data_IF_618310914962
#
_entry.id   IF_618310914962
#
_cell.length_a   1.000
_cell.length_b   1.000
_cell.length_c   1.000
_cell.angle_alpha   90.00
_cell.angle_beta   90.00
_cell.angle_gamma   90.00
#
_symmetry.space_group_name_H-M   'P 1'
#
loop_
_entity.id
_entity.type
_entity.pdbx_description
1 polymer ?
#
# COMPACT_ATOMS: atom_id res chain seq x y z
N UNK A 1 8.91 -6.27 25.83
CA UNK A 1 9.59 -7.29 26.24
C UNK A 1 8.16 -7.33 27.31
N UNK A 2 7.35 -8.80 27.81
CA UNK A 2 7.15 -9.28 28.43
C UNK A 2 7.50 -10.32 29.34
N UNK A 3 8.35 -11.42 28.64
CA UNK A 3 8.79 -12.76 29.06
C UNK A 3 10.12 -13.00 28.01
N UNK A 4 11.08 -13.51 28.82
CA UNK A 4 12.03 -13.89 28.15
C UNK A 4 13.17 -12.91 27.67
N UNK A 5 13.22 -11.54 28.38
CA UNK A 5 14.06 -10.60 28.16
C UNK A 5 15.96 -10.80 27.97
N UNK A 6 16.24 -12.20 28.71
CA UNK A 6 17.52 -12.64 29.11
C UNK A 6 17.87 -13.58 27.57
N UNK A 7 16.69 -13.60 26.93
CA UNK A 7 16.74 -14.72 25.81
C UNK A 7 17.47 -14.12 24.55
N UNK A 8 17.32 -12.46 24.56
CA UNK A 8 17.79 -11.24 23.79
C UNK A 8 19.27 -10.95 23.85
N UNK A 9 19.76 -10.56 23.05
CA UNK A 9 21.24 -9.59 22.84
C UNK A 9 21.12 -8.75 23.95
N UNK A 10 22.65 -8.34 24.66
CA UNK A 10 22.45 -6.82 25.38
C UNK A 10 22.13 -5.82 24.24
N UNK A 11 21.83 -4.52 24.89
CA UNK A 11 21.17 -3.41 24.31
C UNK A 11 22.03 -3.20 23.68
N UNK A 12 22.12 -2.69 22.09
CA UNK A 12 23.15 -1.58 21.36
C UNK A 12 23.38 -0.27 21.65
N UNK A 13 24.37 0.53 21.18
CA UNK A 13 24.35 1.70 21.07
C UNK A 13 22.92 2.61 20.83
N UNK A 14 22.67 2.01 19.89
CA UNK A 14 21.19 2.53 19.53
C UNK A 14 19.79 2.62 20.27
N UNK A 15 19.82 1.68 21.15
CA UNK A 15 18.79 1.11 22.14
C UNK A 15 19.35 1.91 23.52
N UNK A 16 20.14 2.62 23.80
CA UNK A 16 20.83 3.30 25.34
C UNK A 16 19.72 4.07 25.30
N UNK A 17 18.95 4.91 24.82
CA UNK A 17 17.86 5.52 25.36
C UNK A 17 16.48 4.89 25.76
N UNK A 18 16.24 3.63 25.19
CA UNK A 18 15.03 2.79 26.31
C UNK A 18 15.72 1.92 27.29
N UNK A 19 14.65 2.11 28.57
CA UNK A 19 15.07 1.88 29.65
C UNK A 19 13.91 0.26 29.17
N UNK A 20 14.73 -0.70 30.28
CA UNK A 20 14.39 -2.36 30.41
C UNK A 20 12.47 -2.04 30.35
N UNK A 21 12.05 -3.41 30.18
CA UNK A 21 11.83 -4.05 29.36
C UNK A 21 11.62 -3.77 27.39
N UNK A 22 12.28 -2.31 27.32
CA UNK A 22 12.16 -2.02 25.77
C UNK A 22 13.16 -2.72 24.61
N UNK A 23 12.55 -2.42 24.15
CA UNK A 23 14.17 -2.78 22.64
C UNK A 23 13.57 -2.41 21.61
N UNK A 24 14.35 -2.38 20.57
CA UNK A 24 14.20 -2.32 19.20
C UNK A 24 14.14 -3.24 18.15
N UNK A 25 13.46 -3.76 18.04
CA UNK A 25 13.11 -5.41 17.20
C UNK A 25 13.68 -5.30 16.08
N UNK A 26 14.37 -4.48 15.11
CA UNK A 26 15.75 -4.81 14.36
C UNK A 26 17.10 -4.75 15.27
N UNK A 27 17.17 -4.49 16.12
CA UNK A 27 18.66 -4.69 16.88
C UNK A 27 18.69 -5.57 17.72
N UNK A 28 17.35 -6.07 18.75
CA UNK A 28 17.16 -7.15 19.45
C UNK A 28 17.80 -8.36 18.78
N UNK A 29 18.73 -9.08 18.94
CA UNK A 29 18.48 -10.80 18.59
C UNK A 29 18.35 -11.61 19.48
N UNK A 30 17.80 -13.01 19.21
CA UNK A 30 17.15 -13.87 19.97
C UNK A 30 18.45 -15.09 20.28
N UNK A 31 19.12 -15.03 21.35
CA UNK A 31 20.38 -15.75 21.61
C UNK A 31 20.47 -16.79 21.91
N UNK A 32 18.84 -17.10 23.17
CA UNK A 32 18.25 -18.27 23.41
C UNK A 32 16.73 -18.62 22.33
N UNK A 33 17.24 -19.79 22.14
CA UNK A 33 15.75 -20.28 21.46
C UNK A 33 15.03 -21.08 22.30
N UNK A 34 15.62 -21.80 23.53
CA UNK A 34 14.55 -22.89 23.84
C UNK A 34 14.28 -22.86 24.81
N UNK A 35 13.75 -21.25 25.40
CA UNK A 35 13.15 -20.29 26.24
C UNK A 35 11.98 -20.00 25.39
N UNK A 36 11.18 -19.51 26.32
CA UNK A 36 9.50 -18.55 25.86
C UNK A 36 10.35 -17.54 25.77
N UNK A 37 9.74 -16.22 24.94
CA UNK A 37 9.89 -15.26 24.44
C UNK A 37 8.83 -14.28 24.29
N UNK A 38 8.08 -13.52 25.18
CA UNK A 38 6.94 -13.34 25.09
C UNK A 38 7.12 -10.91 24.52
N UNK A 39 6.52 -10.67 24.00
CA UNK A 39 6.70 -9.29 23.39
C UNK A 39 5.18 -8.86 22.96
N UNK A 40 5.19 -7.48 23.18
CA UNK A 40 3.92 -6.39 22.26
C UNK A 40 5.01 -5.56 21.94
N UNK A 41 4.72 -5.26 20.41
CA UNK A 41 4.85 -4.28 19.66
C UNK A 41 3.92 -2.79 20.37
N UNK A 42 4.58 -1.99 20.23
CA UNK A 42 3.73 -0.97 21.12
C UNK A 42 3.17 0.02 20.05
N UNK A 43 1.94 -0.58 19.90
CA UNK A 43 1.06 0.21 18.81
C UNK A 43 1.57 1.80 19.31
N UNK A 44 2.09 2.38 18.12
CA UNK A 44 1.93 3.86 18.39
C UNK A 44 0.75 4.37 17.88
N UNK A 45 -0.59 4.73 18.40
CA UNK A 45 -1.71 5.21 18.25
C UNK A 45 -1.42 6.57 17.87
N UNK A 46 -0.74 7.20 16.70
CA UNK A 46 -1.04 8.03 15.47
C UNK A 46 -2.28 8.12 15.13
N UNK A 47 -3.48 8.86 16.17
CA UNK A 47 -4.42 9.58 15.09
C UNK A 47 -3.57 10.07 14.19
N UNK A 48 -3.54 9.52 13.19
CA UNK A 48 -4.23 10.37 11.92
C UNK A 48 -5.32 11.12 11.76
N UNK A 49 -5.37 12.47 11.71
CA UNK A 49 -6.53 12.99 11.32
C UNK A 49 -6.67 13.29 10.01
N UNK A 50 -7.35 12.44 9.11
CA UNK A 50 -7.79 11.91 7.91
C UNK A 50 -9.00 13.23 7.91
N UNK A 51 -8.84 14.73 7.77
CA UNK A 51 -10.61 15.77 7.64
C UNK A 51 -10.91 15.47 6.03
N UNK A 52 -11.75 14.50 5.42
CA UNK A 52 -12.33 14.70 4.14
C UNK A 52 -13.55 16.06 4.31
N UNK A 53 -13.45 16.50 3.43
CA UNK A 53 -14.34 17.14 2.95
C UNK A 53 -15.57 16.18 1.97
N UNK A 54 -16.44 16.23 2.16
CA UNK A 54 -17.38 15.26 1.37
C UNK A 54 -18.11 16.50 0.39
N UNK A 55 -17.89 17.37 0.36
CA UNK A 55 -19.01 18.31 -0.29
C UNK A 55 -18.92 19.10 -1.77
N UNK A 56 -17.59 18.38 -2.08
CA UNK A 56 -17.89 18.37 -3.77
C UNK A 56 -18.34 17.04 -4.28
N UNK A 57 -19.76 17.65 -5.40
CA UNK A 57 -20.21 17.41 -5.89
C UNK A 57 -19.34 16.85 -7.17
N UNK A 58 -18.82 15.87 -7.54
CA UNK A 58 -18.07 15.32 -8.48
C UNK A 58 -19.15 14.49 -8.72
N UNK A 59 -19.24 14.68 -10.49
CA UNK A 59 -20.14 13.57 -11.74
C UNK A 59 -19.59 12.43 -11.41
N UNK A 60 -19.66 11.43 -11.23
CA UNK A 60 -19.48 9.99 -10.94
C UNK A 60 -19.84 9.22 -12.32
N UNK A 61 -18.47 9.60 -13.25
CA UNK A 61 -18.29 8.59 -14.32
C UNK A 61 -18.50 7.25 -14.24
N UNK A 62 -19.40 6.38 -14.31
CA UNK A 62 -19.56 4.85 -13.46
C UNK A 62 -19.11 4.34 -14.69
N UNK A 63 -18.20 3.64 -14.80
CA UNK A 63 -17.67 2.16 -15.47
C UNK A 63 -18.49 0.79 -15.17
N UNK A 64 -18.83 0.94 -14.36
CA UNK A 64 -19.70 -0.59 -14.09
C UNK A 64 -21.28 -0.46 -14.14
N UNK A 65 -21.18 -1.73 -14.53
CA UNK A 65 -22.68 -1.94 -15.25
C UNK A 65 -23.52 -2.77 -14.42
N UNK A 66 -24.81 -2.06 -13.56
CA UNK A 66 -25.43 -3.00 -12.60
C UNK A 66 -26.38 -3.89 -13.31
N UNK A 67 -26.47 -4.87 -13.44
CA UNK A 67 -27.35 -5.72 -13.99
C UNK A 67 -28.57 -6.48 -12.89
N UNK A 68 -29.31 -6.83 -12.69
CA UNK A 68 -29.94 -7.60 -11.82
C UNK A 68 -29.45 -8.30 -11.02
N UNK A 69 -28.60 -9.51 -11.60
CA UNK A 69 -27.97 -10.62 -10.74
C UNK A 69 -26.28 -9.97 -10.94
N UNK A 70 -25.96 -9.12 -11.34
CA UNK A 70 -24.24 -8.96 -11.62
C UNK A 70 -24.18 -7.39 -11.88
N UNK A 71 -22.74 -7.23 -11.30
CA UNK A 71 -22.04 -6.04 -11.48
C UNK A 71 -20.79 -6.50 -12.54
N UNK A 72 -20.16 -5.93 -13.60
CA UNK A 72 -19.82 -6.10 -14.38
C UNK A 72 -18.91 -4.84 -15.07
N UNK A 73 -17.75 -4.92 -15.25
CA UNK A 73 -17.10 -3.40 -15.93
C UNK A 73 -17.11 -3.56 -17.93
N UNK A 74 -17.29 -2.96 -18.64
CA UNK A 74 -17.23 -2.63 -19.34
C UNK A 74 -15.68 -1.80 -20.50
N UNK A 75 -15.22 -2.89 -21.14
CA UNK A 75 -13.54 -1.91 -21.57
C UNK A 75 -13.27 -2.52 -22.61
N UNK A 76 -13.21 -1.87 -24.03
CA UNK A 76 -13.03 -2.15 -25.11
C UNK A 76 -14.26 -3.28 -25.46
N UNK A 77 -15.35 -2.73 -25.74
CA UNK A 77 -16.53 -4.01 -26.02
C UNK A 77 -16.51 -5.27 -25.47
N UNK A 78 -15.76 -5.63 -24.37
CA UNK A 78 -15.81 -6.59 -23.74
C UNK A 78 -16.55 -6.63 -22.48
N UNK A 79 -17.50 -7.28 -22.12
CA UNK A 79 -18.35 -7.00 -20.53
C UNK A 79 -17.48 -8.37 -20.06
N UNK A 80 -16.83 -7.55 -18.67
CA UNK A 80 -16.25 -8.46 -17.87
C UNK A 80 -17.16 -8.64 -16.21
N UNK A 81 -17.30 -9.70 -16.02
CA UNK A 81 -18.52 -9.94 -14.78
C UNK A 81 -17.37 -10.16 -13.31
N UNK A 82 -17.71 -9.25 -12.67
CA UNK A 82 -16.84 -9.09 -11.50
C UNK A 82 -17.33 -9.46 -10.31
N UNK A 83 -18.69 -9.53 -10.37
CA UNK A 83 -19.43 -10.44 -9.14
C UNK A 83 -20.89 -10.37 -9.65
N UNK A 84 -20.78 -11.96 -9.32
CA UNK A 84 -22.26 -13.18 -9.82
C UNK A 84 -23.20 -12.68 -9.11
N UNK A 85 -23.60 -11.67 -8.17
CA UNK A 85 -24.91 -10.99 -7.73
C UNK A 85 -24.98 -9.54 -7.29
N UNK A 86 -26.31 -9.18 -7.36
CA UNK A 86 -26.80 -7.69 -6.97
C UNK A 86 -25.76 -7.73 -5.55
N UNK A 87 -24.89 -6.86 -5.83
CA UNK A 87 -24.25 -5.92 -4.62
C UNK A 87 -23.63 -4.94 -4.04
N UNK A 88 -23.69 -3.90 -3.36
CA UNK A 88 -23.12 -2.84 -3.53
C UNK A 88 -22.01 -3.43 -3.29
N UNK A 89 -20.78 -2.15 -4.64
CA UNK A 89 -19.42 -2.32 -4.75
C UNK A 89 -18.64 -1.36 -4.49
N UNK A 90 -17.40 -1.65 -3.73
CA UNK A 90 -16.47 -0.47 -3.05
C UNK A 90 -15.14 -0.50 -4.13
N UNK A 91 -14.69 0.92 -4.00
CA UNK A 91 -12.90 1.02 -4.48
C UNK A 91 -12.20 1.93 -3.25
N UNK A 92 -11.02 1.56 -3.11
CA UNK A 92 -9.96 1.91 -2.13
C UNK A 92 -9.38 3.12 -3.18
N UNK A 93 -8.82 4.00 -2.53
CA UNK A 93 -7.81 5.13 -2.57
C UNK A 93 -6.99 5.33 -1.73
N UNK A 94 -5.82 4.67 -2.07
CA UNK A 94 -4.32 4.94 -1.30
C UNK A 94 -3.38 5.37 -1.44
N UNK A 95 -2.87 6.31 -0.25
CA UNK A 95 -1.80 7.26 -0.48
C UNK A 95 -0.72 6.17 0.70
N UNK A 96 0.10 5.96 -0.60
CA UNK A 96 1.48 5.49 0.23
C UNK A 96 2.89 6.47 0.65
N UNK A 97 2.71 7.06 1.36
CA UNK A 97 3.55 8.13 1.78
C UNK A 97 4.86 7.04 2.51
N UNK A 98 6.18 7.83 2.29
CA UNK A 98 7.49 7.56 3.00
C UNK A 98 7.32 6.96 4.63
N UNK A 99 6.49 7.81 4.75
CA UNK A 99 6.31 7.41 6.57
C UNK A 99 4.59 6.51 7.11
N UNK A 100 3.57 7.15 6.01
CA UNK A 100 2.68 7.15 6.55
C UNK A 100 1.64 6.22 5.31
N UNK A 101 0.74 5.51 5.25
CA UNK A 101 -0.20 4.76 4.62
C UNK A 101 -1.46 5.74 4.92
N UNK A 102 -2.00 6.22 4.11
CA UNK A 102 -3.76 6.12 4.00
C UNK A 102 -4.26 5.40 2.95
N UNK A 103 -5.59 5.38 3.61
CA UNK A 103 -6.37 4.37 2.98
C UNK A 103 -8.11 4.98 2.92
N UNK A 104 -8.41 5.06 2.23
CA UNK A 104 -10.18 5.36 1.43
C UNK A 104 -10.59 4.49 1.56
N UNK A 105 -11.85 4.04 1.54
CA UNK A 105 -13.08 3.29 1.63
C UNK A 105 -14.26 3.81 0.81
N UNK A 106 -14.37 3.78 -0.42
CA UNK A 106 -15.68 3.95 -1.38
C UNK A 106 -16.46 3.61 -1.71
N UNK A 107 -18.08 4.21 -1.71
CA UNK A 107 -18.99 3.50 -2.49
C UNK A 107 -18.94 3.79 -3.80
N UNK A 108 -18.92 2.96 -4.80
CA UNK A 108 -18.47 3.15 -6.21
C UNK A 108 -19.64 3.62 -6.68
N UNK A 109 -20.87 3.74 -6.21
CA UNK A 109 -22.04 3.81 -6.74
C UNK A 109 -22.64 5.32 -6.30
N UNK A 110 -21.94 5.71 -5.21
CA UNK A 110 -21.97 6.98 -4.81
C UNK A 110 -21.24 8.13 -4.26
N UNK A 111 -19.97 7.65 -4.67
CA UNK A 111 -18.90 8.58 -4.93
C UNK A 111 -18.41 8.66 -3.36
N UNK A 112 -19.17 8.21 -2.37
CA UNK A 112 -19.39 8.87 -0.93
C UNK A 112 -17.90 8.15 -0.09
N UNK A 113 -16.89 8.43 0.85
CA UNK A 113 -16.12 8.14 1.74
C UNK A 113 -16.79 7.04 2.61
N UNK A 114 -16.70 5.48 2.70
CA UNK A 114 -17.41 4.93 4.09
C UNK A 114 -16.41 4.93 4.93
N UNK A 115 -15.39 4.91 4.69
CA UNK A 115 -14.34 4.38 5.68
C UNK A 115 -13.22 5.16 5.76
N UNK A 116 -12.21 5.30 6.57
CA UNK A 116 -10.78 5.86 6.41
C UNK A 116 -9.97 5.02 7.23
N UNK A 117 -8.68 4.83 7.11
CA UNK A 117 -7.69 4.05 8.15
C UNK A 117 -6.56 4.76 7.80
N UNK A 118 -5.48 4.52 8.58
CA UNK A 118 -4.53 5.57 8.37
C UNK A 118 -3.37 4.59 9.32
N UNK A 119 -1.80 4.07 8.76
CA UNK A 119 -1.22 3.44 9.71
C UNK A 119 0.37 3.70 9.19
N UNK A 120 1.78 3.67 10.05
CA UNK A 120 2.70 3.78 9.64
C UNK A 120 3.14 2.64 8.51
N UNK A 121 4.25 3.27 7.52
CA UNK A 121 4.43 2.80 6.53
C UNK A 121 4.99 1.78 7.13
N UNK A 122 5.39 0.11 6.92
CA UNK A 122 5.97 -1.03 7.47
C UNK A 122 7.08 -0.96 6.73
N UNK A 123 7.84 -0.20 5.42
CA UNK A 123 8.71 -0.22 4.82
C UNK A 123 10.12 0.43 5.65
N UNK A 124 9.54 0.91 7.13
CA UNK A 124 10.53 1.85 7.75
C UNK A 124 11.76 1.14 7.98
N UNK A 125 11.83 -0.56 8.01
CA UNK A 125 12.90 -1.52 7.98
C UNK A 125 13.85 -1.31 7.02
N UNK A 126 13.26 -1.33 5.79
CA UNK A 126 14.26 -0.87 4.79
C UNK A 126 14.98 0.34 5.02
N UNK A 127 14.78 1.50 5.26
CA UNK A 127 15.57 2.76 5.56
C UNK A 127 13.67 4.31 5.84
N UNK A 128 14.69 4.86 6.58
CA UNK A 128 13.55 5.94 6.96
C UNK A 128 13.25 7.09 5.74
N UNK A 129 14.14 6.91 4.37
CA UNK A 129 13.94 7.25 3.67
C UNK A 129 13.81 6.91 2.64
N UNK A 130 13.73 7.73 1.06
CA UNK A 130 13.49 7.06 -0.21
C UNK A 130 14.80 6.37 -0.50
N UNK A 131 16.01 6.75 0.05
CA UNK A 131 17.38 6.55 -0.79
C UNK A 131 18.09 5.52 -0.53
N UNK A 132 17.75 4.88 0.89
CA UNK A 132 17.57 4.17 2.01
C UNK A 132 16.72 2.49 1.72
N UNK A 133 15.46 3.05 1.21
CA UNK A 133 15.24 1.92 0.47
C UNK A 133 15.13 1.48 -0.68
N UNK A 134 15.61 2.68 -1.54
CA UNK A 134 15.96 1.93 -2.80
C UNK A 134 17.45 1.18 -2.24
N UNK A 135 18.17 1.48 -1.94
CA UNK A 135 19.32 0.40 -2.05
C UNK A 135 19.14 -0.56 -1.07
N UNK A 136 18.46 -0.90 0.03
CA UNK A 136 17.58 -1.87 -0.01
C UNK A 136 17.12 -3.20 -0.01
N UNK A 137 16.42 -2.57 -1.25
CA UNK A 137 15.30 -3.16 -2.08
C UNK A 137 16.38 -3.63 -3.45
N UNK A 138 17.10 -2.68 -3.81
CA UNK A 138 17.99 -2.74 -5.23
C UNK A 138 19.61 -4.24 -4.57
N UNK A 139 19.64 -4.82 -3.05
CA UNK A 139 20.37 -5.42 -3.26
C UNK A 139 19.97 -7.47 -2.99
N UNK A 140 20.00 -7.43 -2.05
CA UNK A 140 19.87 -9.47 -1.41
C UNK A 140 18.32 -9.20 -0.87
N UNK A 141 17.87 -8.43 -0.70
CA UNK A 141 16.40 -8.36 0.03
C UNK A 141 15.60 -7.32 -0.74
N UNK A 142 16.09 -7.41 -2.19
CA UNK A 142 14.64 -7.06 -3.35
C UNK A 142 13.44 -7.72 -3.31
N UNK A 143 12.37 -6.73 -3.17
CA UNK A 143 10.75 -7.04 -2.88
C UNK A 143 10.57 -7.67 -1.79
N UNK A 144 11.69 -7.13 -0.52
CA UNK A 144 10.81 -8.04 0.53
C UNK A 144 9.85 -6.18 1.43
N UNK A 145 9.91 -5.07 0.61
CA UNK A 145 9.54 -4.02 0.76
C UNK A 145 8.52 -4.23 0.45
N UNK A 146 7.89 -5.07 -1.20
CA UNK A 146 6.68 -4.79 -2.04
C UNK A 146 5.77 -5.78 -0.97
N UNK A 147 6.61 -7.05 -0.14
CA UNK A 147 5.70 -8.16 0.28
C UNK A 147 5.37 -7.56 1.72
N UNK A 148 6.01 -6.27 2.46
CA UNK A 148 5.69 -5.87 3.67
C UNK A 148 4.25 -4.47 3.53
N UNK A 149 4.33 -4.18 2.46
CA UNK A 149 3.41 -3.11 2.39
C UNK A 149 2.17 -3.58 1.76
N UNK A 150 2.09 -4.85 0.88
CA UNK A 150 1.47 -5.64 0.58
C UNK A 150 0.47 -5.88 2.03
N UNK A 151 0.97 -6.64 2.40
CA UNK A 151 0.76 -7.36 3.96
C UNK A 151 -0.20 -6.34 5.04
N UNK A 152 0.57 -5.27 5.04
CA UNK A 152 -0.41 -4.53 5.79
C UNK A 152 -1.16 -3.63 5.00
N UNK A 153 -1.44 -3.64 3.52
CA UNK A 153 -2.87 -3.33 3.23
C UNK A 153 -3.50 -3.93 3.34
N UNK A 154 -3.51 -5.56 3.15
CA UNK A 154 -4.23 -6.59 3.24
C UNK A 154 -4.29 -6.99 4.55
N UNK A 155 -3.90 -6.29 5.76
CA UNK A 155 -4.29 -6.45 7.03
C UNK A 155 -5.63 -5.48 7.08
N UNK A 156 -5.03 -4.05 6.99
CA UNK A 156 -6.22 -2.83 6.86
C UNK A 156 -7.31 -3.28 6.34
N UNK A 157 -7.37 -3.49 5.39
CA UNK A 157 -8.69 -4.46 4.24
C UNK A 157 -9.59 -4.91 5.24
N UNK A 158 -8.50 -5.86 6.03
CA UNK A 158 -8.88 -6.75 7.00
C UNK A 158 -10.02 -6.53 8.01
N UNK A 159 -9.63 -5.38 8.55
CA UNK A 159 -9.82 -4.50 9.63
C UNK A 159 -11.36 -3.50 9.27
N UNK A 160 -10.93 -3.19 8.04
CA UNK A 160 -12.08 -1.92 7.33
C UNK A 160 -13.55 -3.02 7.36
N UNK A 161 -13.07 -3.85 6.35
CA UNK A 161 -14.05 -4.74 5.80
C UNK A 161 -14.81 -5.63 6.55
N UNK A 162 -14.25 -5.73 8.17
CA UNK A 162 -14.72 -6.39 9.19
C UNK A 162 -15.40 -5.60 9.99
N UNK A 163 -15.15 -4.38 10.15
CA UNK A 163 -15.90 -3.48 10.76
C UNK A 163 -17.35 -2.52 10.45
N UNK A 164 -17.21 -2.81 8.99
CA UNK A 164 -18.28 -2.06 8.16
C UNK A 164 -19.06 -3.07 7.60
N UNK A 165 -18.79 -4.48 7.78
CA UNK A 165 -19.58 -5.62 7.49
C UNK A 165 -19.72 -6.20 6.13
N UNK A 166 -18.98 -5.78 5.37
CA UNK A 166 -18.28 -5.90 4.28
C UNK A 166 -17.82 -7.14 3.54
N UNK A 167 -17.98 -7.58 2.20
CA UNK A 167 -16.53 -8.97 1.86
C UNK A 167 -15.83 -7.80 1.16
N UNK A 168 -14.67 -8.96 1.39
CA UNK A 168 -13.67 -8.10 0.59
C UNK A 168 -13.83 -8.30 -1.08
N UNK A 169 -14.54 -9.27 -1.52
CA UNK A 169 -14.44 -9.00 -2.97
C UNK A 169 -15.78 -8.13 -3.49
N UNK A 170 -16.26 -7.44 -2.62
CA UNK A 170 -16.85 -6.42 -3.06
C UNK A 170 -16.25 -4.95 -3.59
N UNK A 171 -14.77 -5.22 -2.86
CA UNK A 171 -13.49 -3.97 -3.22
C UNK A 171 -13.46 -4.74 -4.99
N UNK A 172 -13.61 -3.85 -5.65
CA UNK A 172 -13.24 -4.09 -7.49
C UNK A 172 -12.18 -3.46 -8.08
N UNK A 173 -11.68 -1.97 -6.93
CA UNK A 173 -11.04 -1.14 -7.21
C UNK A 173 -9.91 -0.10 -6.37
N UNK A 174 -8.44 -0.19 -7.06
CA UNK A 174 -7.98 0.72 -6.08
C UNK A 174 -7.00 1.43 -7.05
N UNK A 175 -7.51 2.67 -6.44
CA UNK A 175 -6.32 3.85 -6.97
C UNK A 175 -5.38 4.20 -6.09
N UNK A 176 -3.97 3.77 -6.21
CA UNK A 176 -3.04 4.21 -5.18
C UNK A 176 -1.69 5.10 -5.97
N UNK A 177 -1.16 6.19 -4.72
CA UNK A 177 -0.52 7.31 -5.20
C UNK A 177 0.58 7.11 -4.23
N UNK A 178 1.79 7.93 -4.59
CA UNK A 178 2.54 7.90 -3.83
C UNK A 178 4.08 8.68 -4.78
N UNK A 179 5.08 8.93 -4.24
CA UNK A 179 5.99 8.99 -4.96
C UNK A 179 6.59 8.31 -5.54
N UNK A 180 7.82 8.43 -6.63
CA UNK A 180 7.83 7.17 -7.69
C UNK A 180 8.35 6.16 -7.42
N UNK A 181 8.96 5.91 -5.83
CA UNK A 181 9.79 4.59 -5.36
C UNK A 181 8.76 4.15 -4.81
N UNK A 182 7.52 4.81 -4.12
CA UNK A 182 7.00 3.92 -3.38
C UNK A 182 5.72 3.42 -4.05
N UNK A 183 5.68 3.98 -4.79
CA UNK A 183 4.75 3.50 -5.99
C UNK A 183 5.19 2.53 -6.99
N UNK A 184 6.73 2.38 -7.42
CA UNK A 184 7.32 1.25 -7.93
C UNK A 184 7.40 0.24 -7.15
N UNK A 185 8.21 0.05 -5.99
CA UNK A 185 8.12 -0.68 -4.67
C UNK A 185 6.83 -1.19 -4.99
N UNK A 186 6.09 -0.51 -4.56
CA UNK A 186 4.21 -0.85 -4.43
C UNK A 186 3.90 -2.11 -5.56
N UNK A 187 4.14 -1.72 -6.76
CA UNK A 187 4.17 -2.51 -8.19
C UNK A 187 5.62 -3.71 -8.51
N UNK A 188 5.99 -3.95 -7.45
CA UNK A 188 7.17 -4.47 -7.45
C UNK A 188 8.31 -4.52 -8.62
N UNK A 189 8.49 -3.24 -9.11
CA UNK A 189 9.24 -2.66 -10.18
C UNK A 189 10.67 -2.81 -9.19
N UNK A 190 11.51 -2.87 -10.24
CA UNK A 190 12.89 -2.21 -10.39
C UNK A 190 13.14 -0.40 -9.87
N UNK A 191 13.54 -0.37 -8.84
CA UNK A 191 13.55 1.17 -8.39
C UNK A 191 15.26 1.45 -8.41
N UNK A 192 15.96 0.82 -8.87
CA UNK A 192 17.57 1.07 -8.98
C UNK A 192 18.24 2.10 -9.39
N UNK A 193 17.43 2.41 -10.79
CA UNK A 193 17.47 3.62 -12.01
C UNK A 193 17.22 4.79 -11.25
N UNK A 194 16.07 5.05 -10.14
CA UNK A 194 15.95 6.00 -9.14
C UNK A 194 16.66 6.57 -8.77
N UNK A 195 17.52 5.43 -7.82
CA UNK A 195 18.54 5.91 -6.94
C UNK A 195 19.78 6.36 -7.55
N UNK A 196 20.01 6.30 -8.98
CA UNK A 196 21.10 6.47 -9.63
C UNK A 196 20.99 7.11 -10.54
N UNK A 197 22.13 8.33 -11.25
CA UNK A 197 22.03 9.39 -12.23
C UNK A 197 21.31 8.87 -13.63
N UNK A 198 20.56 9.52 -14.30
CA UNK A 198 19.46 10.58 -14.31
C UNK A 198 18.33 10.37 -13.07
N UNK A 199 18.12 9.45 -12.42
CA UNK A 199 17.34 9.76 -11.41
C UNK A 199 15.89 9.55 -11.74
N UNK A 200 15.74 8.69 -12.44
CA UNK A 200 14.48 7.78 -13.69
C UNK A 200 13.91 6.81 -13.27
N UNK A 201 12.34 6.55 -12.79
CA UNK A 201 12.24 4.91 -13.20
C UNK A 201 11.65 4.40 -14.20
N UNK A 202 11.68 3.34 -14.33
CA UNK A 202 12.08 2.64 -15.14
C UNK A 202 10.54 2.66 -16.35
N UNK A 203 9.48 3.31 -15.72
CA UNK A 203 8.40 3.76 -16.55
C UNK A 203 8.68 4.92 -17.16
N UNK A 204 9.41 6.17 -16.88
CA UNK A 204 9.62 7.03 -17.37
C UNK A 204 10.92 6.66 -18.28
N UNK A 205 11.84 6.28 -18.43
CA UNK A 205 12.49 5.60 -19.62
C UNK A 205 11.55 4.31 -20.32
N UNK A 206 10.91 3.88 -20.35
CA UNK A 206 10.09 3.43 -21.31
C UNK A 206 9.18 4.72 -22.39
N UNK A 207 8.76 5.65 -21.51
CA UNK A 207 7.81 6.64 -21.91
C UNK A 207 8.96 7.48 -22.62
N UNK A 208 10.11 7.53 -22.41
CA UNK A 208 11.11 8.71 -23.38
C UNK A 208 11.11 8.04 -24.17
N UNK A 209 11.50 6.09 -24.35
CA UNK A 209 11.84 5.49 -25.37
C UNK A 209 10.85 5.13 -26.43
N UNK A 210 9.74 5.91 -26.28
CA UNK A 210 8.43 5.67 -26.38
C UNK A 210 7.96 4.28 -26.86
N UNK A 211 8.29 3.75 -25.86
CA UNK A 211 8.12 1.62 -25.39
C UNK A 211 6.24 1.96 -25.11
N UNK A 212 5.94 2.94 -24.36
CA UNK A 212 4.41 3.09 -23.81
C UNK A 212 4.11 5.02 -23.95
N UNK A 213 2.64 4.68 -24.23
CA UNK A 213 2.30 6.15 -24.19
C UNK A 213 2.18 7.40 -22.94
N UNK A 214 2.51 6.53 -21.92
CA UNK A 214 2.34 7.00 -20.51
C UNK A 214 3.00 6.37 -19.74
N UNK A 215 3.39 7.09 -18.53
CA UNK A 215 3.81 6.52 -17.12
C UNK A 215 3.20 6.08 -16.28
N UNK A 216 1.79 5.69 -16.15
CA UNK A 216 0.58 5.08 -15.82
C UNK A 216 1.22 3.67 -15.64
N UNK A 217 0.31 3.33 -14.35
CA UNK A 217 0.68 1.86 -13.78
C UNK A 217 -0.89 1.30 -13.70
N UNK A 218 -0.96 -0.27 -13.98
CA UNK A 218 -2.36 -0.70 -14.24
C UNK A 218 -1.72 -2.52 -14.04
N UNK A 219 -2.86 -2.97 -12.77
CA UNK A 219 -2.49 -4.22 -12.93
C UNK A 219 -3.89 -4.87 -12.51
N UNK A 220 -3.88 -6.19 -11.74
CA UNK A 220 -5.14 -6.35 -10.89
C UNK A 220 -4.65 -7.61 -9.81
N UNK A 221 -5.04 -7.37 -8.97
CA UNK A 221 -5.37 -7.76 -7.22
C UNK A 221 -4.64 -9.18 -7.22
N UNK A 222 -5.24 -10.04 -7.89
CA UNK A 222 -4.51 -11.25 -8.08
C UNK A 222 -2.64 -11.60 -8.05
N UNK A 223 -2.28 -10.66 -9.17
CA UNK A 223 -0.98 -10.32 -9.19
C UNK A 223 -0.23 -9.57 -8.93
N UNK A 224 -0.85 -9.10 -7.64
CA UNK A 224 -0.01 -8.12 -6.45
C UNK A 224 -0.69 -8.53 -5.16
N UNK A 225 -0.62 -9.97 -5.48
CA UNK A 225 -1.36 -10.79 -3.78
C UNK A 225 -2.43 -10.02 -3.48
N UNK A 226 -3.22 -8.81 -3.70
CA UNK A 226 -4.05 -8.23 -2.87
C UNK A 226 -5.14 -8.76 -2.63
N UNK A 227 -5.52 -9.04 -1.12
CA UNK A 227 -6.68 -9.95 -0.98
C UNK A 227 -8.29 -9.41 -1.07
N UNK A 228 -8.48 -8.83 -2.16
CA UNK A 228 -10.15 -8.56 -2.45
C UNK A 228 -11.07 -9.06 -3.74
N UNK A 229 -11.17 -8.39 -4.73
CA UNK A 229 -11.79 -8.97 -5.72
C UNK A 229 -10.35 -9.69 -6.86
N UNK A 230 -10.62 -10.97 -7.49
CA UNK A 230 -9.05 -11.36 -7.75
C UNK A 230 -8.95 -10.30 -9.38
N UNK A 231 -9.59 -9.86 -9.82
CA UNK A 231 -9.79 -8.97 -11.10
C UNK A 231 -9.89 -7.74 -10.93
N UNK A 232 -10.28 -7.38 -9.18
CA UNK A 232 -9.82 -5.70 -9.50
C UNK A 232 -8.79 -4.63 -9.88
N UNK A 233 -9.15 -3.54 -10.27
CA UNK A 233 -8.17 -2.91 -11.22
C UNK A 233 -7.82 -2.46 -10.45
N UNK A 234 -6.06 -2.52 -10.15
CA UNK A 234 -5.09 -1.63 -9.31
C UNK A 234 -4.58 -0.60 -10.45
N UNK A 235 -4.51 0.40 -10.20
CA UNK A 235 -4.94 1.78 -11.18
C UNK A 235 -3.48 2.82 -9.77
N UNK A 236 -2.29 3.39 -10.79
CA UNK A 236 -1.72 4.51 -10.71
C UNK A 236 -1.60 5.26 -11.36
N UNK A 237 -2.11 6.71 -11.50
CA UNK A 237 -1.93 7.64 -12.16
C UNK A 237 -0.55 7.93 -12.61
N UNK A 238 -0.32 8.64 -13.70
CA UNK A 238 1.01 9.28 -14.34
C UNK A 238 2.09 9.71 -13.58
N UNK A 239 3.57 9.60 -13.30
CA UNK A 239 4.24 10.11 -12.74
C UNK A 239 4.60 11.56 -13.47
N UNK A 240 4.25 12.76 -12.79
CA UNK A 240 4.73 14.09 -13.40
C UNK A 240 6.25 14.47 -13.82
N UNK A 241 7.14 14.03 -12.66
CA UNK A 241 8.17 13.98 -13.23
C UNK A 241 9.28 13.16 -12.05
N UNK A 242 10.45 12.81 -12.19
CA UNK A 242 11.05 11.72 -11.60
C UNK A 242 11.12 11.52 -10.10
N UNK A 243 10.79 12.75 -9.51
CA UNK A 243 10.96 12.47 -8.21
C UNK A 243 9.25 12.79 -7.44
N UNK A 244 8.64 13.69 -8.28
CA UNK A 244 7.06 14.11 -8.38
C UNK A 244 6.34 13.08 -8.90
N UNK A 245 5.84 12.46 -7.66
CA UNK A 245 5.08 10.89 -7.77
C UNK A 245 3.66 11.57 -8.27
N UNK A 246 2.87 10.16 -8.28
CA UNK A 246 1.78 10.05 -8.87
C UNK A 246 0.82 11.23 -7.38
N UNK A 247 1.18 10.94 -5.94
CA UNK A 247 0.40 11.82 -5.00
C UNK A 247 -0.03 13.46 -5.49
N UNK A 248 1.13 14.14 -5.95
CA UNK A 248 1.15 15.41 -6.48
C UNK A 248 -0.02 15.33 -7.79
N UNK A 249 -0.14 14.65 -8.42
CA UNK A 249 -1.15 14.60 -9.71
C UNK A 249 -2.46 14.08 -9.69
N UNK A 250 -2.41 13.57 -8.31
CA UNK A 250 -3.92 13.50 -7.94
C UNK A 250 -4.37 14.25 -7.01
N UNK A 251 -3.47 14.87 -6.59
CA UNK A 251 -4.22 16.38 -5.38
C UNK A 251 -4.47 17.61 -6.60
#
# INVERSE_FOLDING_TARGET
IIEGENNLSEQTNDEQFLSSPFRLACQAKIINVKDNLKFTPRKRDRKILTTFDNKNDYEIDNHYVFDKDSVSIEKNNQKKILINKKSKIFGLAIDVGTTTVAINLLNLESGKVIATSSFENPQVFGGSDVMNRISYDTNKFKGELHKSIISAINFEIGEITKKIKIRRRQIVEIVIVGNSTMRDIFFNLDVETIGVRPYKSLTEFNFIDKKVDSTELSSIASKLDIRINPDAIIYSPPLIASHIGSDISAG
#
